data_IF_048602965205
#
_entry.id   IF_048602965205
#
_cell.length_a   1.000
_cell.length_b   1.000
_cell.length_c   1.000
_cell.angle_alpha   90.00
_cell.angle_beta   90.00
_cell.angle_gamma   90.00
#
_symmetry.space_group_name_H-M   'P 1'
#
loop_
_entity.id
_entity.type
_entity.pdbx_description
1 polymer ?
#
# COMPACT_ATOMS: atom_id res chain seq x y z
N UNK A 1 -8.25 -6.32 32.88
CA UNK A 1 -7.62 -5.34 31.87
C UNK A 1 -8.55 -5.92 30.27
N UNK A 2 -8.67 -5.45 29.56
CA UNK A 2 -8.49 -5.95 27.97
C UNK A 2 -6.99 -5.74 27.62
N UNK A 3 -7.06 -6.61 26.45
CA UNK A 3 -5.83 -6.73 25.65
C UNK A 3 -5.60 -5.41 24.85
N UNK A 4 -4.24 -5.26 24.81
CA UNK A 4 -3.75 -4.39 23.24
C UNK A 4 -3.69 -5.05 22.35
N UNK A 5 -2.97 -6.06 22.58
CA UNK A 5 -2.63 -7.02 21.19
C UNK A 5 -2.89 -8.62 21.63
N UNK A 6 -3.11 -9.13 20.18
CA UNK A 6 -3.11 -10.42 20.05
C UNK A 6 -2.43 -11.69 20.97
N UNK A 7 -0.86 -10.93 20.97
CA UNK A 7 -0.09 -11.65 21.22
C UNK A 7 -0.26 -11.44 22.72
N UNK A 8 -0.33 -10.59 23.37
CA UNK A 8 -1.08 -10.56 25.31
C UNK A 8 -2.16 -11.73 25.28
N UNK A 9 -3.19 -12.53 24.41
CA UNK A 9 -4.37 -13.05 24.76
C UNK A 9 -3.87 -14.11 25.50
N UNK A 10 -4.34 -14.30 27.08
CA UNK A 10 -4.20 -15.60 27.71
C UNK A 10 -5.26 -16.53 28.07
N UNK A 11 -5.31 -17.89 28.44
CA UNK A 11 -6.29 -19.01 28.79
C UNK A 11 -7.53 -17.48 29.86
N UNK A 12 -7.03 -16.87 30.84
CA UNK A 12 -8.06 -16.00 31.46
C UNK A 12 -9.06 -15.74 30.47
N UNK A 13 -8.80 -14.98 29.49
CA UNK A 13 -9.54 -14.08 28.28
C UNK A 13 -10.11 -14.90 27.44
N UNK A 14 -10.19 -16.22 27.88
CA UNK A 14 -11.49 -17.16 26.64
C UNK A 14 -11.82 -18.36 27.46
N UNK A 15 -11.66 -18.21 29.29
CA UNK A 15 -12.42 -19.60 29.91
C UNK A 15 -13.69 -19.26 30.13
N UNK A 16 -14.58 -18.42 29.59
CA UNK A 16 -15.65 -18.46 29.68
C UNK A 16 -16.53 -18.00 28.02
N UNK A 17 -17.79 -18.71 27.74
CA UNK A 17 -18.15 -18.45 26.50
C UNK A 17 -18.43 -16.78 26.32
N UNK A 18 -18.72 -16.48 26.96
CA UNK A 18 -19.24 -14.27 27.35
C UNK A 18 -17.55 -13.88 26.85
N UNK A 19 -16.90 -14.45 27.64
CA UNK A 19 -15.17 -13.60 27.55
C UNK A 19 -14.73 -14.03 25.84
N UNK A 20 -14.63 -15.11 25.44
CA UNK A 20 -14.21 -15.94 24.33
C UNK A 20 -14.94 -15.28 23.00
N UNK A 21 -16.85 -15.04 22.75
CA UNK A 21 -16.68 -14.63 22.05
C UNK A 21 -16.44 -13.07 21.86
N UNK A 22 -15.86 -12.13 23.18
CA UNK A 22 -15.31 -10.70 22.70
C UNK A 22 -13.94 -10.79 22.35
N UNK A 23 -13.14 -11.93 22.56
CA UNK A 23 -11.79 -12.36 22.28
C UNK A 23 -11.66 -12.65 20.61
N UNK A 24 -12.94 -13.29 20.23
CA UNK A 24 -13.27 -13.51 18.63
C UNK A 24 -13.43 -12.28 18.14
N UNK A 25 -14.61 -11.35 18.58
CA UNK A 25 -14.71 -10.12 17.80
C UNK A 25 -13.45 -9.32 17.97
N UNK A 26 -12.56 -9.06 19.10
CA UNK A 26 -11.38 -8.44 18.57
C UNK A 26 -10.34 -9.17 18.16
N UNK A 27 -10.41 -10.11 17.87
CA UNK A 27 -8.97 -10.71 17.00
C UNK A 27 -9.55 -10.41 15.32
N UNK A 28 -11.04 -10.81 14.90
CA UNK A 28 -11.63 -10.78 13.40
C UNK A 28 -11.24 -8.89 13.17
N UNK A 29 -11.79 -7.67 14.15
CA UNK A 29 -11.38 -6.90 13.62
C UNK A 29 -9.96 -6.11 13.51
N UNK A 30 -9.19 -6.41 14.71
CA UNK A 30 -7.77 -6.53 14.17
C UNK A 30 -7.29 -7.34 12.77
N UNK A 31 -7.56 -8.20 12.59
CA UNK A 31 -7.14 -8.92 11.73
C UNK A 31 -7.56 -7.97 10.38
N UNK A 32 -9.04 -8.06 10.10
CA UNK A 32 -9.42 -7.19 9.13
C UNK A 32 -8.85 -5.80 8.97
N UNK A 33 -8.16 -5.02 9.86
CA UNK A 33 -7.67 -3.63 9.66
C UNK A 33 -6.39 -4.12 9.12
N UNK A 34 -5.50 -5.21 9.75
CA UNK A 34 -4.29 -5.67 9.36
C UNK A 34 -4.58 -6.25 7.31
N UNK A 35 -5.67 -6.76 7.28
CA UNK A 35 -5.84 -7.22 5.99
C UNK A 35 -5.78 -5.52 4.91
N UNK A 36 -6.90 -4.22 5.31
CA UNK A 36 -6.59 -3.57 4.40
C UNK A 36 -5.61 -2.88 4.52
N UNK A 37 -5.22 -2.64 5.48
CA UNK A 37 -3.84 -1.74 5.36
C UNK A 37 -2.58 -2.78 4.25
N UNK A 38 -2.73 -4.20 4.38
CA UNK A 38 -1.97 -4.62 3.34
C UNK A 38 -2.66 -4.19 2.05
N UNK A 39 -3.96 -4.23 2.01
CA UNK A 39 -4.31 -3.87 0.34
C UNK A 39 -3.88 -2.28 -0.26
N UNK A 40 -4.19 -1.68 1.36
CA UNK A 40 -3.89 -0.10 0.44
C UNK A 40 -2.22 0.12 0.44
N UNK A 41 -1.49 -0.16 0.82
CA UNK A 41 -0.15 -0.23 1.09
C UNK A 41 -0.07 -1.18 -0.94
N UNK A 42 -0.19 -2.13 -1.14
CA UNK A 42 -0.03 -2.82 -2.07
C UNK A 42 -0.84 -1.92 -3.59
N UNK A 43 -1.67 -1.03 -3.15
CA UNK A 43 -2.70 -0.37 -4.23
C UNK A 43 -1.54 0.84 -4.37
N UNK A 44 -1.05 1.43 -3.24
CA UNK A 44 -0.08 2.61 -3.65
C UNK A 44 1.23 2.19 -4.09
N UNK A 45 1.83 1.11 -3.63
CA UNK A 45 3.05 0.27 -4.82
C UNK A 45 2.60 0.39 -6.25
N UNK A 46 1.75 -0.43 -6.36
CA UNK A 46 1.78 -0.78 -7.90
C UNK A 46 1.07 0.70 -8.50
N UNK A 47 0.46 1.59 -8.15
CA UNK A 47 0.51 2.84 -8.51
C UNK A 47 1.94 3.61 -8.59
N UNK A 48 2.58 3.80 -8.08
CA UNK A 48 3.74 4.50 -7.42
C UNK A 48 4.44 3.42 -8.87
N UNK A 49 4.86 2.49 -9.00
CA UNK A 49 5.76 1.37 -10.20
C UNK A 49 4.72 2.37 -11.44
N UNK A 50 3.83 1.97 -11.22
CA UNK A 50 3.06 2.87 -12.93
C UNK A 50 3.47 3.98 -12.95
N UNK A 51 3.69 4.42 -11.98
CA UNK A 51 4.15 6.05 -12.27
C UNK A 51 5.55 6.13 -12.71
N UNK A 52 6.15 5.55 -12.20
CA UNK A 52 8.04 5.64 -12.33
C UNK A 52 7.94 4.96 -13.68
N UNK A 53 7.16 3.63 -13.84
CA UNK A 53 7.14 3.12 -15.45
C UNK A 53 7.14 4.65 -16.74
N UNK A 54 5.79 5.19 -16.40
CA UNK A 54 5.15 5.95 -17.43
C UNK A 54 5.97 7.98 -17.47
N UNK A 55 7.02 7.40 -16.12
CA UNK A 55 7.83 8.55 -16.50
C UNK A 55 9.18 8.47 -16.98
N UNK A 56 9.52 7.25 -16.87
CA UNK A 56 10.46 6.47 -17.55
C UNK A 56 10.20 6.26 -19.07
N UNK A 57 9.22 6.81 -19.66
CA UNK A 57 8.39 5.80 -20.71
C UNK A 57 8.26 7.35 -21.23
N UNK A 58 8.24 8.41 -20.15
CA UNK A 58 7.84 10.09 -21.03
C UNK A 58 9.57 10.30 -21.37
N UNK A 59 10.19 10.48 -20.56
CA UNK A 59 11.45 10.58 -20.45
C UNK A 59 11.81 10.14 -21.75
N UNK A 60 12.23 8.39 -22.20
CA UNK A 60 12.97 7.59 -23.52
C UNK A 60 12.00 8.75 -24.66
N UNK A 61 10.61 8.82 -24.65
CA UNK A 61 10.06 9.52 -26.10
C UNK A 61 10.30 10.44 -25.87
N UNK A 62 10.78 11.48 -24.64
CA UNK A 62 11.45 12.74 -24.92
C UNK A 62 12.93 13.19 -25.45
N UNK A 63 13.91 11.81 -25.31
CA UNK A 63 15.01 11.71 -25.55
C UNK A 63 14.98 11.08 -27.40
N UNK A 64 14.48 10.16 -27.55
CA UNK A 64 13.64 9.98 -28.98
C UNK A 64 13.86 11.03 -30.02
N UNK A 65 12.56 11.94 -29.67
CA UNK A 65 12.40 13.18 -30.43
C UNK A 65 13.24 14.43 -29.87
N UNK A 66 15.07 14.37 -29.61
CA UNK A 66 15.70 15.13 -29.43
C UNK A 66 15.07 16.59 -29.05
N UNK A 67 13.65 16.57 -28.08
CA UNK A 67 13.10 17.33 -27.37
C UNK A 67 14.02 17.28 -25.71
N UNK A 68 15.19 16.93 -25.60
CA UNK A 68 16.06 17.06 -24.22
C UNK A 68 17.41 17.32 -24.61
N UNK A 69 17.80 17.75 -25.82
CA UNK A 69 18.97 18.40 -26.20
C UNK A 69 18.87 19.99 -26.60
N UNK A 70 19.86 20.48 -26.55
CA UNK A 70 20.09 22.04 -26.87
C UNK A 70 19.44 22.43 -28.24
N UNK A 71 19.37 21.25 -29.13
CA UNK A 71 18.81 21.50 -31.03
C UNK A 71 17.51 21.28 -30.23
N UNK A 72 16.74 20.89 -29.62
CA UNK A 72 14.76 21.05 -29.11
C UNK A 72 14.80 21.91 -29.94
N UNK A 73 14.88 23.56 -29.58
CA UNK A 73 14.13 23.81 -30.21
C UNK A 73 14.28 24.33 -31.71
N UNK A 74 15.17 23.61 -32.35
CA UNK A 74 15.07 23.41 -33.78
C UNK A 74 14.11 22.10 -34.54
N UNK A 75 14.21 20.83 -33.65
CA UNK A 75 12.75 20.08 -33.65
C UNK A 75 11.62 20.44 -33.66
N UNK A 76 11.28 21.90 -32.93
CA UNK A 76 9.66 22.57 -32.52
C UNK A 76 9.67 23.25 -34.02
N UNK A 77 10.69 23.72 -34.17
CA UNK A 77 10.61 25.28 -35.63
C UNK A 77 10.31 24.83 -37.01
N UNK A 78 9.93 23.51 -37.20
CA UNK A 78 10.00 22.70 -38.11
C UNK A 78 8.31 22.96 -38.52
#
# INVERSE_FOLDING_TARGET
MEPRYISELMTPDVKTPRKARRIIKFVKANDLKRRERIQNLQRMNRNLLKRIENLENLIEHLKEKLLMSEDAADVLLV
#
